data_IF_557817992522
#
_entry.id   IF_557817992522
#
_cell.length_a   1.000
_cell.length_b   1.000
_cell.length_c   1.000
_cell.angle_alpha   90.00
_cell.angle_beta   90.00
_cell.angle_gamma   90.00
#
_symmetry.space_group_name_H-M   'P 1'
#
loop_
_entity.id
_entity.type
_entity.pdbx_description
1 polymer ?
#
# COMPACT_ATOMS: atom_id res chain seq x y z
N UNK A 1 11.47 11.95 1.35
CA UNK A 1 10.12 11.23 1.03
C UNK A 1 9.33 11.79 2.13
N UNK A 2 9.08 12.93 2.70
CA UNK A 2 8.58 14.05 3.32
C UNK A 2 8.64 15.68 2.51
N UNK A 3 7.01 16.05 1.92
CA UNK A 3 7.03 17.01 1.28
C UNK A 3 6.28 18.13 2.00
N UNK A 4 6.18 19.34 1.42
CA UNK A 4 5.21 20.53 1.46
C UNK A 4 5.11 20.74 0.24
N UNK A 5 3.65 20.90 0.04
CA UNK A 5 3.19 21.60 -1.10
C UNK A 5 3.25 23.32 -0.95
N UNK A 6 4.10 23.55 -1.58
CA UNK A 6 4.34 25.05 -1.24
C UNK A 6 3.34 26.23 -1.10
N UNK A 7 3.70 26.85 -0.31
CA UNK A 7 2.25 27.80 0.05
C UNK A 7 0.98 27.52 0.66
N UNK A 8 0.95 26.19 1.15
CA UNK A 8 0.08 25.87 2.20
C UNK A 8 0.33 25.15 2.91
N UNK A 9 -0.95 24.32 3.63
CA UNK A 9 -0.46 23.65 5.20
C UNK A 9 -0.37 22.15 4.82
N UNK A 10 -0.26 21.85 3.97
CA UNK A 10 -0.91 20.40 3.39
C UNK A 10 0.65 20.00 3.44
N UNK A 11 1.36 18.68 3.41
CA UNK A 11 2.46 17.75 3.59
C UNK A 11 2.27 16.51 2.80
N UNK A 12 2.84 16.22 2.44
CA UNK A 12 2.76 14.00 1.67
C UNK A 12 4.27 14.02 2.60
N UNK A 13 3.61 12.52 2.97
CA UNK A 13 4.40 11.22 3.28
C UNK A 13 4.45 10.14 2.82
N UNK A 14 5.72 9.95 2.15
CA UNK A 14 5.59 8.45 2.00
C UNK A 14 5.86 7.36 3.20
N UNK A 15 5.04 6.58 3.27
CA UNK A 15 4.80 5.83 3.92
C UNK A 15 5.36 3.91 3.31
N UNK A 16 5.25 2.92 4.32
CA UNK A 16 5.34 1.46 4.28
C UNK A 16 4.33 1.18 5.03
N UNK A 17 3.27 0.36 3.99
CA UNK A 17 2.31 -0.51 5.33
C UNK A 17 2.26 -1.78 5.83
N UNK A 18 4.15 -2.36 5.48
CA UNK A 18 4.44 -3.08 6.15
C UNK A 18 5.80 -3.22 6.17
N UNK A 19 6.54 -3.73 7.69
CA UNK A 19 7.99 -3.77 7.41
C UNK A 19 8.26 -5.33 8.16
N UNK A 20 9.75 -5.54 7.70
CA UNK A 20 10.21 -6.78 8.21
C UNK A 20 10.23 -6.89 9.72
N UNK A 21 9.74 -8.03 10.24
CA UNK A 21 10.30 -8.27 11.59
C UNK A 21 11.00 -7.97 12.38
N UNK A 22 12.36 -7.35 11.84
CA UNK A 22 13.00 -6.78 12.41
C UNK A 22 13.53 -5.13 12.15
N UNK A 23 12.33 -4.67 12.32
CA UNK A 23 12.09 -3.19 11.93
C UNK A 23 12.40 -2.31 13.19
N UNK A 24 13.08 -1.43 13.30
CA UNK A 24 13.67 -0.35 13.30
C UNK A 24 12.31 0.15 14.21
N UNK A 25 12.82 1.39 15.39
CA UNK A 25 11.63 1.98 15.53
C UNK A 25 11.74 3.00 14.64
N UNK A 26 10.27 3.80 14.91
CA UNK A 26 9.58 4.49 14.01
C UNK A 26 10.84 5.85 13.72
N UNK A 27 11.39 6.08 12.71
CA UNK A 27 12.09 6.77 12.42
C UNK A 27 11.77 8.27 12.91
N UNK A 28 12.68 9.08 13.26
CA UNK A 28 12.33 10.27 13.97
C UNK A 28 11.66 11.26 12.87
N UNK A 29 12.25 11.55 11.56
CA UNK A 29 11.49 11.99 10.52
C UNK A 29 9.95 11.91 10.37
N UNK A 30 9.13 10.27 10.80
CA UNK A 30 8.31 10.34 10.61
C UNK A 30 7.13 10.66 11.97
N UNK A 31 8.08 10.52 12.85
CA UNK A 31 6.94 11.18 14.39
C UNK A 31 6.95 12.74 14.07
N UNK A 32 8.51 13.26 13.63
CA UNK A 32 8.38 14.95 13.37
C UNK A 32 6.70 15.27 12.76
N UNK A 33 6.79 14.09 11.37
CA UNK A 33 5.70 14.78 10.37
C UNK A 33 4.62 14.51 10.90
N UNK A 34 4.63 13.79 11.96
CA UNK A 34 3.16 13.49 12.55
C UNK A 34 2.93 14.38 13.48
N UNK A 35 3.46 14.92 14.88
CA UNK A 35 3.63 16.19 15.62
C UNK A 35 3.33 17.71 14.65
N UNK A 36 3.98 17.39 13.63
CA UNK A 36 3.72 18.41 13.31
C UNK A 36 1.93 18.87 12.50
N UNK A 37 1.26 17.85 12.18
CA UNK A 37 0.08 17.81 11.79
C UNK A 37 -0.72 18.06 12.53
N UNK A 38 -2.00 18.74 12.22
CA UNK A 38 -3.39 19.37 13.30
C UNK A 38 -4.37 18.10 12.70
N UNK A 39 -3.80 17.48 11.77
CA UNK A 39 -5.00 17.01 10.50
C UNK A 39 -4.57 15.71 10.00
N UNK A 40 -4.99 14.45 9.73
CA UNK A 40 -4.34 13.22 8.79
C UNK A 40 -4.93 13.28 7.87
N UNK A 41 -4.63 12.46 6.94
CA UNK A 41 -5.23 12.13 5.86
C UNK A 41 -4.50 10.71 5.21
N UNK A 42 -5.17 9.28 5.49
CA UNK A 42 -4.63 8.35 4.96
C UNK A 42 -5.45 7.55 3.62
N UNK A 43 -4.53 6.37 2.76
CA UNK A 43 -5.38 5.86 1.96
C UNK A 43 -6.58 5.42 1.94
N UNK A 44 -7.02 4.46 2.60
CA UNK A 44 -8.12 3.74 2.88
C UNK A 44 -8.01 3.47 4.41
N UNK A 45 -9.57 2.83 4.57
CA UNK A 45 -9.94 2.25 5.90
C UNK A 45 -9.64 0.49 5.50
N UNK A 46 -8.25 0.05 6.07
CA UNK A 46 -7.94 -1.31 6.01
C UNK A 46 -8.56 -2.08 6.24
N UNK A 47 -9.28 -1.71 7.60
CA UNK A 47 -10.66 -2.67 8.09
C UNK A 47 -11.91 -2.80 7.52
N UNK A 48 -12.04 -1.86 6.89
CA UNK A 48 -13.80 -1.88 6.18
C UNK A 48 -13.39 -2.53 4.74
N UNK A 49 -11.86 -2.68 4.09
CA UNK A 49 -11.72 -4.08 3.14
C UNK A 49 -11.68 -5.45 3.67
N UNK A 50 -11.94 -5.88 4.94
CA UNK A 50 -11.65 -7.27 4.93
C UNK A 50 -13.37 -7.83 4.66
N UNK A 51 -14.52 -7.42 5.03
CA UNK A 51 -15.71 -7.91 4.86
C UNK A 51 -15.75 -8.36 3.19
N UNK A 52 -14.89 -7.23 2.21
CA UNK A 52 -14.85 -7.71 0.61
C UNK A 52 -13.48 -8.75 0.43
N UNK A 53 -13.23 -9.34 1.21
CA UNK A 53 -11.94 -10.43 0.90
C UNK A 53 -12.66 -11.61 -0.02
N UNK A 54 -13.99 -11.56 0.97
CA UNK A 54 -14.51 -13.01 0.77
C UNK A 54 -15.74 -12.96 -0.58
N UNK A 55 -15.74 -13.99 -1.15
CA UNK A 55 -16.82 -14.10 -2.30
C UNK A 55 -18.20 -13.95 -2.12
N UNK A 56 -18.87 -13.29 -2.39
CA UNK A 56 -20.39 -13.82 -2.36
C UNK A 56 -21.14 -14.56 -3.01
N UNK A 57 -21.06 -16.03 -2.66
CA UNK A 57 -21.49 -17.03 -3.57
C UNK A 57 -20.84 -17.27 -5.27
N UNK A 58 -20.75 -18.23 -6.12
CA UNK A 58 -20.11 -18.42 -7.39
C UNK A 58 -19.25 -19.44 -7.05
N UNK A 59 -18.28 -19.58 -7.61
CA UNK A 59 -17.02 -20.94 -7.82
C UNK A 59 -16.28 -20.56 -6.62
N UNK A 60 -15.60 -21.58 -6.42
CA UNK A 60 -14.80 -21.36 -5.08
C UNK A 60 -13.57 -20.66 -5.87
N UNK A 61 -12.44 -20.57 -5.57
CA UNK A 61 -11.20 -19.81 -5.83
C UNK A 61 -10.19 -20.84 -6.45
N UNK A 62 -10.74 -22.20 -6.35
CA UNK A 62 -10.37 -23.44 -6.86
C UNK A 62 -10.46 -23.80 -8.25
N UNK A 63 -11.59 -23.46 -8.35
CA UNK A 63 -11.94 -23.38 -10.06
C UNK A 63 -11.70 -22.19 -10.17
N UNK A 64 -11.58 -21.16 -9.75
CA UNK A 64 -10.73 -19.68 -10.76
C UNK A 64 -9.63 -19.91 -11.47
N UNK A 65 -8.34 -20.25 -10.28
CA UNK A 65 -7.09 -20.52 -10.39
C UNK A 65 -7.14 -22.07 -11.84
N UNK A 66 -5.72 -21.81 -12.71
CA UNK A 66 -5.19 -22.86 -12.94
C UNK A 66 -5.12 -24.58 -12.16
N UNK A 67 -5.04 -26.06 -11.91
CA UNK A 67 -5.00 -26.76 -10.93
C UNK A 67 -3.74 -26.48 -10.21
N UNK A 68 -2.71 -26.34 -11.01
CA UNK A 68 -1.25 -26.36 -10.56
C UNK A 68 -1.35 -25.25 -9.64
N UNK A 69 -1.44 -24.02 -9.94
CA UNK A 69 -1.34 -22.99 -9.33
C UNK A 69 -2.23 -23.49 -7.72
N UNK A 70 -3.53 -23.51 -7.96
CA UNK A 70 -4.16 -24.07 -6.41
C UNK A 70 -3.82 -24.85 -5.70
N UNK A 71 -3.51 -25.65 -6.58
CA UNK A 71 -2.66 -26.66 -5.49
C UNK A 71 -1.15 -26.78 -4.92
N UNK A 72 -0.04 -25.61 -5.44
CA UNK A 72 0.46 -25.51 -4.96
C UNK A 72 0.61 -24.30 -4.03
N UNK A 73 -0.68 -23.58 -4.20
CA UNK A 73 -0.60 -22.23 -3.00
C UNK A 73 -1.49 -22.57 -2.21
N UNK A 74 -2.56 -24.00 -2.01
CA UNK A 74 -3.30 -24.18 -1.01
C UNK A 74 -1.90 -25.43 0.07
N UNK A 75 -1.42 -25.80 -0.65
CA UNK A 75 0.18 -26.81 0.20
C UNK A 75 0.73 -25.28 0.85
N UNK A 76 0.66 -24.17 0.26
CA UNK A 76 1.52 -23.03 0.97
C UNK A 76 0.53 -22.06 2.36
N UNK A 77 -0.67 -22.35 2.09
CA UNK A 77 -1.51 -21.49 3.06
C UNK A 77 -1.79 -22.01 4.18
N UNK A 78 -1.98 -20.86 5.45
CA UNK A 78 -1.67 -21.54 6.88
C UNK A 78 -3.40 -22.26 7.05
N UNK A 79 -3.58 -22.96 7.46
CA UNK A 79 -3.90 -24.02 8.13
C UNK A 79 -5.22 -22.94 9.47
N UNK A 80 -4.41 -22.02 9.83
CA UNK A 80 -5.13 -21.50 10.99
C UNK A 80 -4.09 -19.85 11.13
N UNK A 81 -5.40 -18.63 11.74
CA UNK A 81 -4.72 -17.51 11.90
C UNK A 81 -4.66 -16.75 10.54
N UNK A 82 -5.47 -16.83 9.44
CA UNK A 82 -5.57 -16.07 8.23
C UNK A 82 -6.75 -15.29 7.87
N UNK A 83 -6.85 -14.49 7.36
CA UNK A 83 -8.00 -13.86 6.87
C UNK A 83 -9.40 -14.53 6.58
N UNK A 84 -9.15 -15.70 6.18
CA UNK A 84 -10.54 -16.49 5.53
C UNK A 84 -9.70 -17.50 4.89
N UNK A 85 -10.38 -18.81 5.13
CA UNK A 85 -9.99 -19.68 4.21
C UNK A 85 -10.07 -19.80 2.79
N UNK A 86 -8.74 -20.17 2.23
CA UNK A 86 -8.47 -19.67 0.78
C UNK A 86 -9.54 -20.24 -0.61
N UNK A 87 -10.20 -21.39 -0.26
CA UNK A 87 -11.33 -21.33 -1.38
C UNK A 87 -12.50 -20.19 -1.63
N UNK A 88 -12.41 -19.80 0.41
CA UNK A 88 -13.33 -18.57 -0.23
C UNK A 88 -13.08 -17.11 -0.61
N UNK A 89 -11.72 -16.88 -0.38
CA UNK A 89 -11.22 -15.65 -1.37
C UNK A 89 -11.68 -15.61 -2.76
N UNK A 90 -11.48 -14.15 -2.93
CA UNK A 90 -11.89 -13.56 -4.17
C UNK A 90 -10.33 -13.15 -4.83
N UNK A 91 -9.93 -13.42 -5.89
CA UNK A 91 -8.86 -14.03 -7.02
C UNK A 91 -7.63 -12.79 -6.10
N UNK A 92 -8.07 -11.49 -6.49
CA UNK A 92 -7.12 -10.42 -5.83
C UNK A 92 -7.50 -10.22 -4.58
N UNK A 93 -7.76 -10.91 -3.26
CA UNK A 93 -7.29 -10.71 -1.86
C UNK A 93 -6.26 -12.17 -2.25
N UNK A 94 -6.41 -13.29 -2.48
CA UNK A 94 -5.61 -14.24 -2.32
C UNK A 94 -4.04 -13.98 -3.02
N UNK A 95 -4.21 -13.10 -4.31
CA UNK A 95 -3.07 -12.92 -4.81
C UNK A 95 -2.46 -11.57 -3.99
N UNK A 96 -3.19 -10.50 -3.24
CA UNK A 96 -2.33 -9.75 -1.98
C UNK A 96 -2.45 -10.14 -0.71
N UNK A 97 -2.86 -11.16 -0.06
CA UNK A 97 -2.25 -12.10 0.76
C UNK A 97 -0.66 -13.27 0.44
N UNK A 98 -0.82 -13.71 -0.53
CA UNK A 98 0.25 -14.63 -0.87
C UNK A 98 1.73 -14.38 -0.43
N UNK A 99 2.04 -12.98 -0.76
CA UNK A 99 3.47 -12.69 -0.36
C UNK A 99 3.46 -12.58 1.00
N UNK A 100 2.77 -12.32 2.18
CA UNK A 100 2.48 -12.70 3.39
C UNK A 100 2.63 -13.78 4.02
N UNK A 101 2.15 -15.40 3.67
CA UNK A 101 2.95 -16.52 3.49
C UNK A 101 3.74 -16.57 3.44
N UNK A 102 5.19 -15.93 2.73
CA UNK A 102 6.70 -16.42 2.86
C UNK A 102 7.08 -15.17 3.83
N UNK A 103 6.62 -14.26 4.09
CA UNK A 103 7.23 -12.70 5.09
C UNK A 103 7.34 -12.73 6.22
N UNK A 104 8.20 -12.55 6.91
CA UNK A 104 8.02 -11.70 8.62
C UNK A 104 7.78 -10.91 8.71
N UNK A 105 6.63 -10.06 8.84
CA UNK A 105 6.12 -8.89 8.55
C UNK A 105 5.73 -8.23 10.00
N UNK A 106 5.52 -6.77 10.10
CA UNK A 106 5.15 -6.41 11.20
C UNK A 106 4.56 -4.93 10.69
N UNK A 107 3.10 -4.32 11.48
CA UNK A 107 2.77 -3.43 11.04
C UNK A 107 3.40 -2.19 10.39
N UNK A 108 3.48 -1.56 9.20
CA UNK A 108 4.13 -0.66 8.85
C UNK A 108 3.70 0.73 9.66
N UNK A 109 3.62 1.93 9.02
CA UNK A 109 3.46 3.69 9.46
C UNK A 109 2.03 3.98 9.97
N UNK A 110 1.10 3.36 9.07
CA UNK A 110 -0.43 3.81 9.20
C UNK A 110 -1.29 3.37 10.30
N UNK A 111 -1.25 1.70 10.33
CA UNK A 111 -1.86 2.03 11.76
C UNK A 111 -1.17 2.31 13.13
N UNK A 112 0.26 2.61 13.23
CA UNK A 112 0.74 3.27 14.42
C UNK A 112 0.28 4.30 14.57
N UNK A 113 0.28 5.40 13.36
CA UNK A 113 0.23 7.01 13.69
C UNK A 113 -2.05 6.80 13.77
N UNK A 114 -2.25 5.55 12.76
CA UNK A 114 -4.28 5.51 13.46
C UNK A 114 -4.17 5.43 14.85
N UNK A 115 -3.24 5.01 15.50
CA UNK A 115 -3.99 4.98 16.86
C UNK A 115 -2.68 5.53 17.93
N UNK A 116 -1.86 6.44 17.43
CA UNK A 116 -1.74 7.77 17.84
C UNK A 116 -2.32 8.96 17.81
N UNK A 117 -3.08 9.16 16.36
CA UNK A 117 -4.00 9.72 16.08
C UNK A 117 -5.23 9.71 16.84
N UNK A 118 -5.71 8.69 17.65
CA UNK A 118 -6.63 8.39 18.09
C UNK A 118 -6.45 8.73 19.57
N UNK A 119 -5.23 8.59 20.34
CA UNK A 119 -4.86 8.91 21.80
C UNK A 119 -4.86 10.34 21.83
N UNK A 120 -4.51 11.25 20.76
CA UNK A 120 -4.31 12.38 20.60
C UNK A 120 -5.50 13.26 19.93
N UNK A 121 -6.75 12.48 20.06
CA UNK A 121 -7.60 13.19 18.99
C UNK A 121 -7.18 13.91 18.28
N UNK A 122 -6.67 13.61 17.26
CA UNK A 122 -6.04 14.28 15.83
C UNK A 122 -7.22 13.81 15.04
N UNK A 123 -8.34 14.71 13.83
CA UNK A 123 -8.65 14.34 13.02
C UNK A 123 -8.45 13.42 12.32
N UNK A 124 -8.67 12.59 11.46
CA UNK A 124 -8.32 12.03 10.40
C UNK A 124 -9.53 11.57 9.26
N UNK A 125 -9.35 11.38 7.73
CA UNK A 125 -10.22 10.97 7.23
C UNK A 125 -9.21 10.11 6.02
N UNK A 126 -10.21 9.44 5.26
CA UNK A 126 -9.63 8.50 3.87
C UNK A 126 -9.66 9.41 2.51
N UNK A 127 -8.64 9.00 1.39
CA UNK A 127 -8.64 9.68 0.51
C UNK A 127 -9.59 8.61 -0.26
N UNK A 128 -9.83 7.45 0.08
CA UNK A 128 -10.73 6.54 -0.86
C UNK A 128 -11.86 5.89 0.18
N UNK A 129 -12.71 5.09 -0.28
CA UNK A 129 -13.94 3.93 0.02
C UNK A 129 -13.07 2.91 0.09
N UNK A 130 -13.48 1.83 0.84
CA UNK A 130 -13.87 0.65 1.13
C UNK A 130 -13.80 -0.39 -0.30
N UNK A 131 -15.03 0.36 -0.95
CA UNK A 131 -15.84 -0.05 -2.46
C UNK A 131 -15.01 0.31 -3.59
N UNK A 132 -13.99 1.60 -3.30
CA UNK A 132 -13.61 2.10 -4.20
C UNK A 132 -12.07 1.26 -4.53
N UNK A 133 -11.46 0.78 -3.22
CA UNK A 133 -10.09 -0.17 -3.26
C UNK A 133 -10.78 -1.36 -3.81
N UNK A 134 -11.70 -1.91 -3.65
CA UNK A 134 -12.25 -3.32 -3.94
C UNK A 134 -12.51 -3.25 -5.22
N UNK A 135 -13.42 -2.04 -6.41
CA UNK A 135 -13.78 -2.05 -7.61
C UNK A 135 -11.86 -1.64 -8.36
N UNK A 136 -11.42 -1.03 -8.07
CA UNK A 136 -9.51 -0.95 -8.20
C UNK A 136 -8.88 -2.37 -8.43
N UNK A 137 -9.14 -2.89 -7.32
CA UNK A 137 -8.65 -4.38 -7.12
C UNK A 137 -8.97 -5.68 -7.98
N UNK A 138 -10.54 -5.27 -8.30
CA UNK A 138 -11.40 -6.60 -9.42
C UNK A 138 -10.89 -5.87 -10.45
N UNK A 139 -10.21 -5.15 -11.24
CA UNK A 139 -10.39 -3.99 -12.14
C UNK A 139 -8.88 -5.27 -12.70
N UNK A 140 -8.27 -5.97 -11.72
CA UNK A 140 -7.06 -6.68 -12.03
C UNK A 140 -7.67 -7.93 -12.59
N UNK A 141 -6.98 -8.65 -14.37
CA UNK A 141 -7.28 -9.27 -15.07
C UNK A 141 -6.83 -10.77 -14.06
N UNK A 142 -8.40 -11.46 -14.28
CA UNK A 142 -7.35 -13.14 -13.65
C UNK A 142 -6.17 -13.54 -14.14
N UNK A 143 -5.91 -13.22 -15.34
CA UNK A 143 -4.76 -14.12 -16.04
C UNK A 143 -3.91 -13.63 -15.29
N UNK A 144 -3.84 -11.94 -15.58
CA UNK A 144 -2.49 -10.92 -14.63
C UNK A 144 -2.42 -11.64 -13.02
N UNK A 145 -3.78 -12.19 -12.10
CA UNK A 145 -3.62 -12.47 -10.83
C UNK A 145 -2.77 -13.72 -11.04
N UNK A 146 -3.32 -14.57 -12.21
CA UNK A 146 -2.90 -16.49 -12.07
C UNK A 146 -1.21 -15.91 -12.29
N UNK A 147 -0.90 -15.50 -13.40
CA UNK A 147 0.31 -15.16 -13.48
C UNK A 147 1.29 -14.63 -12.55
N UNK A 148 0.86 -13.85 -11.19
CA UNK A 148 1.46 -13.11 -10.62
C UNK A 148 1.78 -14.47 -9.48
N UNK A 149 0.92 -15.06 -8.94
CA UNK A 149 0.35 -16.48 -8.16
C UNK A 149 1.64 -17.12 -8.50
N UNK A 150 1.89 -17.76 -9.74
CA UNK A 150 2.87 -18.32 -10.43
C UNK A 150 4.51 -17.80 -10.47
N UNK A 151 4.42 -16.61 -10.93
CA UNK A 151 5.68 -16.11 -10.41
C UNK A 151 5.90 -16.33 -8.94
N UNK A 152 5.59 -15.59 -7.97
CA UNK A 152 5.36 -15.70 -6.50
C UNK A 152 5.74 -17.06 -5.87
N UNK A 153 5.16 -17.89 -6.58
CA UNK A 153 4.93 -19.85 -5.55
C UNK A 153 6.69 -20.28 -6.78
N UNK A 154 6.97 -19.48 -7.75
CA UNK A 154 8.40 -19.79 -8.33
C UNK A 154 9.56 -19.67 -7.31
N UNK A 155 9.24 -18.45 -7.00
CA UNK A 155 10.56 -18.00 -5.33
C UNK A 155 9.89 -17.60 -4.24
N UNK A 156 9.40 -18.08 -3.47
CA UNK A 156 8.74 -17.82 -2.26
C UNK A 156 9.56 -17.39 -0.99
N UNK A 157 10.97 -16.87 -1.95
CA UNK A 157 12.01 -15.82 -1.27
C UNK A 157 12.24 -14.69 -1.36
N UNK A 158 11.36 -14.05 -2.56
CA UNK A 158 11.47 -13.23 -3.35
C UNK A 158 10.99 -11.61 -2.22
N UNK A 159 9.94 -12.28 -2.46
CA UNK A 159 9.19 -11.30 -1.35
C UNK A 159 9.89 -10.96 -0.29
N UNK A 160 10.27 -11.41 0.29
CA UNK A 160 10.81 -10.79 1.77
C UNK A 160 12.18 -10.26 1.63
N UNK A 161 12.81 -10.80 0.67
CA UNK A 161 14.37 -9.56 -0.03
C UNK A 161 13.63 -8.69 -0.66
N UNK A 162 12.59 -8.33 -1.11
CA UNK A 162 12.09 -6.90 -1.60
C UNK A 162 11.73 -6.06 -0.71
N UNK A 163 11.09 -6.88 0.36
CA UNK A 163 10.28 -6.01 1.35
C UNK A 163 11.68 -5.65 2.10
N UNK A 164 12.39 -6.24 2.08
CA UNK A 164 13.96 -6.11 2.90
C UNK A 164 14.97 -4.82 2.40
N UNK A 165 15.04 -4.63 1.49
CA UNK A 165 15.40 -3.92 0.15
C UNK A 165 14.83 -2.67 -0.19
N UNK A 166 13.40 -2.57 0.07
CA UNK A 166 12.63 -1.22 -0.18
C UNK A 166 12.25 -0.89 0.85
N UNK A 167 12.49 -1.39 2.26
CA UNK A 167 12.35 -1.02 3.58
C UNK A 167 13.88 -0.44 4.11
N UNK A 168 15.23 -1.15 3.43
CA UNK A 168 16.37 -0.39 3.76
C UNK A 168 16.50 0.91 2.95
N UNK A 169 15.77 1.42 1.16
CA UNK A 169 15.58 2.46 0.86
C UNK A 169 14.76 3.47 1.76
N UNK A 170 13.51 2.91 1.84
CA UNK A 170 12.64 3.85 2.84
C UNK A 170 13.38 4.15 4.06
N UNK A 171 14.14 3.48 5.36
CA UNK A 171 14.70 4.32 6.00
C UNK A 171 15.90 5.41 5.63
N UNK A 172 15.95 5.50 3.85
CA UNK A 172 17.34 6.12 3.87
C UNK A 172 16.80 7.37 3.03
N UNK A 173 15.10 7.38 3.13
CA UNK A 173 14.42 8.15 2.38
C UNK A 173 14.56 8.15 1.03
N UNK A 174 15.15 7.20 0.48
CA UNK A 174 15.63 6.97 -1.16
C UNK A 174 13.81 6.74 -1.93
N UNK A 175 13.29 7.24 -2.26
CA UNK A 175 12.33 7.12 -3.05
C UNK A 175 12.48 6.59 -4.63
N UNK A 176 13.56 6.87 -5.17
CA UNK A 176 14.42 5.99 -6.30
C UNK A 176 14.25 4.32 -6.10
N UNK A 177 15.36 4.70 -5.52
CA UNK A 177 15.72 3.29 -4.81
C UNK A 177 14.34 2.35 -4.32
N UNK A 178 13.22 2.83 -3.97
CA UNK A 178 12.33 2.22 -3.91
C UNK A 178 11.51 1.85 -4.88
N UNK A 179 11.70 2.87 -6.01
CA UNK A 179 10.39 2.19 -6.91
C UNK A 179 11.15 1.71 -7.92
N UNK A 180 12.94 1.64 -7.90
CA UNK A 180 13.25 0.73 -8.96
C UNK A 180 13.12 -0.76 -8.52
N UNK A 181 13.41 -0.83 -6.84
CA UNK A 181 13.25 -2.43 -6.18
C UNK A 181 12.23 -2.68 -6.91
N UNK A 182 10.59 -2.16 -6.72
CA UNK A 182 9.11 -2.31 -6.79
C UNK A 182 9.34 -2.72 -8.74
N UNK A 183 9.78 -1.70 -9.06
CA UNK A 183 10.28 -2.29 -11.08
C UNK A 183 10.73 -3.35 -11.15
N UNK A 184 11.64 -3.79 -10.60
CA UNK A 184 12.81 -5.42 -10.72
C UNK A 184 11.69 -6.12 -10.87
N UNK A 185 10.42 -6.23 -9.76
CA UNK A 185 9.50 -7.57 -9.68
C UNK A 185 9.04 -7.86 -10.58
N UNK A 186 8.78 -8.87 -11.34
CA UNK A 186 7.96 -9.20 -12.64
C UNK A 186 6.48 -9.02 -12.77
N UNK A 187 5.89 -9.29 -11.13
CA UNK A 187 4.87 -8.69 -11.10
C UNK A 187 4.29 -7.45 -10.98
N UNK A 188 5.04 -6.56 -10.53
CA UNK A 188 4.69 -5.00 -10.95
C UNK A 188 4.14 -4.48 -11.97
N UNK A 189 4.79 -5.19 -13.27
CA UNK A 189 4.73 -5.40 -14.62
C UNK A 189 3.94 -5.68 -15.41
N UNK A 190 2.71 -6.48 -14.87
CA UNK A 190 1.56 -7.16 -15.09
C UNK A 190 0.71 -6.52 -15.30
N UNK A 191 0.34 -6.61 -16.57
CA UNK A 191 -0.93 -5.82 -17.47
C UNK A 191 -2.37 -5.45 -16.02
N UNK A 192 -3.00 -4.52 -15.63
CA UNK A 192 -3.85 -4.19 -14.63
C UNK A 192 -3.24 -3.80 -13.34
N UNK A 193 -2.33 -4.89 -12.99
CA UNK A 193 -2.11 -5.03 -11.66
C UNK A 193 -1.07 -3.26 -11.19
N UNK A 194 -0.23 -2.69 -12.07
CA UNK A 194 0.60 -1.15 -11.47
C UNK A 194 -1.19 -0.32 -11.95
N UNK A 195 -1.79 -0.09 -12.65
CA UNK A 195 -2.89 0.56 -12.73
C UNK A 195 -3.65 0.24 -11.52
N UNK A 196 -4.21 -0.63 -10.51
CA UNK A 196 -5.09 -1.34 -10.00
C UNK A 196 -4.57 -0.79 -8.60
N UNK A 197 -2.97 -0.51 -8.38
CA UNK A 197 -2.51 -0.66 -7.03
C UNK A 197 -1.80 0.51 -7.11
N UNK A 198 -1.61 1.34 -7.87
CA UNK A 198 -0.97 2.91 -8.37
C UNK A 198 -1.64 4.32 -8.94
N UNK A 199 -1.51 3.76 -10.34
CA UNK A 199 -1.88 5.34 -11.57
C UNK A 199 -3.18 5.31 -11.34
N UNK A 200 -4.77 4.43 -10.96
CA UNK A 200 -6.09 5.16 -11.21
C UNK A 200 -6.05 5.20 -9.95
N UNK A 201 -5.15 4.92 -8.59
CA UNK A 201 -5.46 5.68 -7.59
C UNK A 201 -5.24 6.56 -7.30
N UNK A 202 -3.98 7.04 -7.81
CA UNK A 202 -3.09 8.55 -7.86
C UNK A 202 -3.89 9.37 -8.65
N UNK A 203 -4.82 9.37 -9.89
CA UNK A 203 -5.78 9.66 -10.48
C UNK A 203 -6.81 10.22 -9.42
N UNK A 204 -7.52 9.31 -8.72
CA UNK A 204 -8.67 9.39 -8.17
C UNK A 204 -8.23 10.30 -6.84
N UNK A 205 -6.97 10.48 -6.60
CA UNK A 205 -6.79 10.84 -5.31
C UNK A 205 -6.10 12.43 -5.38
N UNK A 206 -5.61 12.43 -6.59
CA UNK A 206 -4.78 13.89 -6.68
C UNK A 206 -6.19 15.31 -6.45
N UNK A 207 -6.94 15.14 -6.97
CA UNK A 207 -8.22 16.13 -6.92
C UNK A 207 -8.73 16.46 -5.28
N UNK A 208 -8.93 15.08 -4.73
CA UNK A 208 -8.90 14.86 -3.14
C UNK A 208 -8.32 15.43 -2.42
N UNK A 209 -6.89 15.14 -2.86
CA UNK A 209 -5.79 16.13 -2.06
C UNK A 209 -5.84 17.66 -2.26
N UNK A 210 -5.93 18.18 -3.83
CA UNK A 210 -6.33 19.13 -3.52
C UNK A 210 -7.69 19.59 -3.07
N UNK A 211 -8.65 19.22 -2.68
CA UNK A 211 -9.70 19.81 -1.73
C UNK A 211 -8.95 20.07 -0.33
N UNK A 212 -7.73 19.59 0.17
CA UNK A 212 -7.68 19.55 1.06
C UNK A 212 -6.46 21.04 1.33
N UNK A 213 -6.10 21.50 -0.01
CA UNK A 213 -5.00 22.32 0.12
C UNK A 213 -6.22 23.87 0.18
N UNK A 214 -7.11 23.71 -0.14
CA UNK A 214 -8.12 24.87 1.05
C UNK A 214 -8.16 24.84 2.55
N UNK A 215 -8.06 23.81 3.34
CA UNK A 215 -7.92 23.77 4.62
C UNK A 215 -7.08 24.91 5.41
N UNK A 216 -7.02 25.48 6.16
CA UNK A 216 -6.31 26.16 7.56
C UNK A 216 -5.51 25.17 8.35
N UNK A 217 -5.72 24.42 8.37
CA UNK A 217 -5.06 23.24 9.17
C UNK A 217 -4.13 22.45 8.97
N UNK A 218 -2.96 22.63 9.08
CA UNK A 218 -1.53 21.64 8.84
C UNK A 218 -2.00 20.23 8.77
N UNK A 219 -1.84 19.86 7.46
CA UNK A 219 -2.87 18.17 6.93
C UNK A 219 -1.98 17.45 6.55
N UNK A 220 -1.03 16.68 7.32
CA UNK A 220 -0.54 15.01 6.98
C UNK A 220 -1.22 13.86 5.85
N UNK A 221 -0.66 14.13 4.63
CA UNK A 221 -1.77 13.21 3.77
C UNK A 221 -0.22 12.03 3.55
N UNK A 222 -0.63 10.75 4.39
CA UNK A 222 0.31 9.62 4.29
C UNK A 222 0.08 8.49 3.28
N UNK A 223 0.34 8.66 2.23
CA UNK A 223 0.12 7.35 1.02
C UNK A 223 1.62 6.62 1.25
N UNK A 224 1.23 5.37 1.01
CA UNK A 224 2.75 4.18 0.54
C UNK A 224 3.58 5.38 -0.38
N UNK A 225 4.65 4.81 -0.31
CA UNK A 225 6.01 5.70 -0.90
C UNK A 225 5.97 5.69 -2.46
N UNK A 226 5.28 4.34 -2.89
CA UNK A 226 5.18 3.96 -3.96
C UNK A 226 4.26 5.46 -4.60
N UNK A 227 3.34 5.64 -3.90
CA UNK A 227 2.52 6.20 -4.95
C UNK A 227 3.04 7.89 -4.87
N UNK A 228 4.49 8.11 -4.56
CA UNK A 228 5.42 9.37 -4.39
C UNK A 228 6.35 9.31 -5.55
N UNK A 229 6.54 8.30 -6.49
CA UNK A 229 7.44 8.04 -7.45
C UNK A 229 7.06 7.17 -8.40
N UNK A 230 7.96 7.10 -9.62
CA UNK A 230 8.09 6.70 -10.92
C UNK A 230 6.70 8.07 -11.64
N UNK A 231 6.89 7.48 -13.28
CA UNK A 231 5.86 8.08 -13.89
C UNK A 231 4.14 8.30 -13.48
N UNK A 232 3.66 9.22 -13.48
CA UNK A 232 2.39 8.96 -13.26
C UNK A 232 1.86 9.20 -11.68
N UNK A 233 3.07 9.86 -10.53
CA UNK A 233 3.02 9.97 -9.16
C UNK A 233 2.11 10.61 -8.50
N UNK A 234 1.32 10.50 -7.81
CA UNK A 234 0.36 11.42 -6.96
C UNK A 234 1.27 13.00 -6.85
N UNK A 235 2.55 13.07 -6.50
CA UNK A 235 3.32 14.78 -7.22
C UNK A 235 2.70 14.99 -8.30
N UNK A 236 3.75 14.30 -9.12
CA UNK A 236 3.12 14.85 -10.73
C UNK A 236 1.46 15.05 -11.20
N UNK A 237 0.33 14.37 -10.26
CA UNK A 237 -0.66 14.64 -11.07
C UNK A 237 -0.96 15.45 -10.33
N UNK A 238 -0.61 16.19 -9.03
CA UNK A 238 -1.25 17.32 -8.08
C UNK A 238 -1.14 18.40 -8.81
N UNK A 239 0.08 18.92 -9.82
CA UNK A 239 0.20 19.85 -10.65
C UNK A 239 0.31 20.74 -9.63
N UNK A 240 0.83 20.86 -8.71
CA UNK A 240 1.32 21.66 -7.86
C UNK A 240 2.66 21.90 -7.52
N UNK A 241 3.49 22.65 -7.08
CA UNK A 241 5.13 22.90 -6.30
C UNK A 241 5.05 22.58 -4.96
N UNK A 242 6.46 21.08 -5.19
CA UNK A 242 6.34 20.58 -3.89
C UNK A 242 7.95 20.71 -3.77
N UNK A 243 8.17 21.07 -2.11
CA UNK A 243 9.40 21.05 -1.99
C UNK A 243 10.19 19.72 -1.12
N UNK A 244 10.65 19.18 -0.91
CA UNK A 244 11.15 18.18 -0.30
C UNK A 244 11.88 18.74 0.97
N UNK A 245 10.80 18.30 1.99
CA UNK A 245 11.61 19.18 3.37
C UNK A 245 12.86 18.21 3.74
N UNK A 246 14.22 19.37 4.69
CA UNK A 246 14.95 18.26 4.79
C UNK A 246 14.97 18.15 5.98
N UNK A 247 15.67 17.14 6.49
CA UNK A 247 15.59 16.16 7.96
C UNK A 247 16.94 16.42 8.53
N UNK A 248 17.02 17.24 9.20
CA UNK A 248 18.33 17.19 10.03
C UNK A 248 18.35 16.44 11.21
N UNK A 249 19.44 15.05 11.08
CA UNK A 249 19.12 13.79 12.00
C UNK A 249 19.58 14.78 13.80
#
# INVERSE_FOLDING_TARGET
>A
MYFQLTGTHVRLLGSMHLFSAASPRTPAWVVQAFDWAEALVFESDAQAILPFLKREGGQSLEHALPPEVWRRLDASWPSAGVLAPLGELRPWAAMMAAPTLCQRVVEGVEPRMLREAATQAKPYWYLETAEEVVASLESIPLSAICTGLELLLADLTEPQRTLERMQAAWLRRDLQSIYDVAAESPIFSLAGIRSAILDGRNCAWAPRVREALGTPKRTLVVVGALHLCGEGNLIERLQYPVEQIPFCD
#
